data_IF_632644092567
#
_entry.id   IF_632644092567
#
_cell.length_a   1.000
_cell.length_b   1.000
_cell.length_c   1.000
_cell.angle_alpha   90.00
_cell.angle_beta   90.00
_cell.angle_gamma   90.00
#
_symmetry.space_group_name_H-M   'P 1'
#
loop_
_entity.id
_entity.type
_entity.pdbx_description
1 polymer ?
#
# COMPACT_ATOMS: atom_id res chain seq x y z
N UNK A 1 17.21 23.35 26.29
CA UNK A 1 18.07 22.75 25.16
C UNK A 1 18.90 22.26 25.90
N UNK A 2 19.27 20.60 26.16
CA UNK A 2 20.00 20.05 26.63
C UNK A 2 20.51 18.57 25.84
N UNK A 3 21.52 18.84 25.40
CA UNK A 3 21.38 17.49 24.26
C UNK A 3 23.32 17.14 24.51
N UNK A 4 22.94 15.77 25.00
CA UNK A 4 24.11 15.41 25.89
C UNK A 4 24.40 14.14 24.29
N UNK A 5 25.91 14.73 23.91
CA UNK A 5 26.60 14.00 23.28
C UNK A 5 26.98 12.43 23.61
N UNK A 6 26.78 11.46 22.91
CA UNK A 6 27.63 10.00 23.41
C UNK A 6 29.09 10.11 22.24
N UNK A 7 29.72 9.98 22.92
CA UNK A 7 31.16 9.53 22.16
C UNK A 7 31.35 8.29 22.50
N UNK A 8 31.83 7.52 21.94
CA UNK A 8 32.51 6.42 21.70
C UNK A 8 32.20 4.83 21.73
N UNK A 9 32.54 3.81 21.40
CA UNK A 9 33.39 2.99 21.46
C UNK A 9 34.31 2.45 20.60
N UNK A 10 35.65 2.27 20.56
CA UNK A 10 36.31 1.50 19.25
C UNK A 10 36.68 0.20 19.95
N UNK A 11 36.37 -1.01 19.38
CA UNK A 11 37.16 -2.33 19.57
C UNK A 11 36.72 -2.84 18.18
N UNK A 12 38.08 -3.73 17.53
CA UNK A 12 39.21 -4.38 18.33
C UNK A 12 40.10 -4.79 17.48
N UNK A 13 41.24 -5.42 17.36
CA UNK A 13 41.85 -5.80 16.00
C UNK A 13 41.56 -7.74 16.75
N UNK A 14 41.67 -8.29 15.79
CA UNK A 14 41.67 -9.44 16.09
C UNK A 14 42.25 -9.99 14.53
N UNK A 15 43.73 -10.37 15.02
CA UNK A 15 44.40 -11.46 14.20
C UNK A 15 44.05 -12.88 14.02
N UNK A 16 44.04 -13.50 13.20
CA UNK A 16 43.60 -15.11 12.86
C UNK A 16 43.78 -14.92 11.15
N UNK A 17 44.82 -15.26 10.98
CA UNK A 17 44.89 -16.13 9.40
C UNK A 17 44.76 -17.71 9.70
N UNK A 18 43.73 -18.10 8.93
CA UNK A 18 43.50 -19.30 8.89
C UNK A 18 42.34 -19.52 7.73
N UNK A 19 42.93 -20.00 6.41
CA UNK A 19 42.31 -20.15 5.34
C UNK A 19 41.40 -21.35 5.28
N UNK A 20 39.93 -21.90 5.21
CA UNK A 20 39.08 -22.87 5.13
C UNK A 20 38.59 -22.59 4.19
N UNK A 21 39.12 -22.85 2.74
CA UNK A 21 38.49 -23.25 1.51
C UNK A 21 36.71 -24.14 1.85
N UNK A 22 36.34 -24.04 2.04
CA UNK A 22 34.71 -25.11 2.38
C UNK A 22 33.89 -24.53 1.06
N UNK A 23 34.23 -25.52 -0.44
CA UNK A 23 33.48 -25.44 -1.70
C UNK A 23 32.27 -25.89 -1.20
N UNK A 24 31.41 -25.03 -0.80
CA UNK A 24 30.02 -25.62 -0.84
C UNK A 24 29.22 -25.30 -1.87
N UNK A 25 29.81 -26.28 -2.77
CA UNK A 25 28.39 -25.74 -3.61
C UNK A 25 27.14 -25.66 -3.77
N UNK A 26 26.45 -24.36 -4.06
CA UNK A 26 25.09 -23.68 -3.82
C UNK A 26 23.80 -24.49 -4.32
N UNK A 27 23.68 -25.19 -3.16
CA UNK A 27 22.88 -26.00 -3.14
C UNK A 27 21.58 -24.67 -3.07
N UNK A 28 21.18 -24.15 -4.58
CA UNK A 28 20.22 -23.34 -5.22
C UNK A 28 18.86 -23.70 -4.27
N UNK A 29 18.49 -22.75 -3.48
CA UNK A 29 17.30 -22.78 -2.88
C UNK A 29 16.10 -23.26 -3.83
N UNK A 30 15.28 -23.84 -3.61
CA UNK A 30 14.47 -23.57 -5.06
C UNK A 30 13.48 -22.26 -5.30
N UNK A 31 13.80 -22.04 -6.05
CA UNK A 31 13.72 -20.49 -6.74
C UNK A 31 11.95 -20.90 -6.80
N UNK A 32 11.56 -20.62 -5.54
CA UNK A 32 10.10 -20.16 -5.34
C UNK A 32 9.78 -19.00 -6.62
N UNK A 33 9.29 -19.09 -7.31
CA UNK A 33 8.92 -18.08 -8.83
C UNK A 33 7.81 -17.62 -8.10
N UNK A 34 7.34 -16.72 -6.52
CA UNK A 34 6.49 -15.62 -6.47
C UNK A 34 6.37 -15.00 -8.04
N UNK A 35 4.59 -15.01 -8.16
CA UNK A 35 4.50 -14.91 -9.48
C UNK A 35 4.27 -13.04 -9.01
N UNK A 36 5.41 -12.81 -9.53
CA UNK A 36 5.66 -11.03 -9.19
C UNK A 36 4.86 -10.48 -9.93
N UNK A 37 3.16 -10.24 -9.74
CA UNK A 37 2.69 -9.09 -10.25
C UNK A 37 3.41 -8.09 -11.10
N UNK A 38 3.86 -8.49 -12.36
CA UNK A 38 4.89 -7.79 -13.37
C UNK A 38 4.11 -6.16 -13.95
N UNK A 39 4.03 -5.28 -13.28
CA UNK A 39 3.92 -3.81 -13.31
C UNK A 39 3.31 -3.48 -14.60
N UNK A 40 2.61 -3.44 -14.99
CA UNK A 40 1.64 -3.01 -16.95
C UNK A 40 2.31 -1.92 -16.85
N UNK A 41 2.69 -1.32 -18.46
CA UNK A 41 2.79 0.01 -18.63
C UNK A 41 1.67 1.01 -18.22
N UNK A 42 0.05 -0.01 -18.43
CA UNK A 42 -0.61 0.76 -17.75
C UNK A 42 -0.44 1.79 -16.53
N UNK A 43 -0.69 0.26 -15.52
CA UNK A 43 -0.28 0.40 -13.92
C UNK A 43 0.63 1.58 -13.80
N UNK A 44 1.46 1.20 -14.26
CA UNK A 44 2.48 2.79 -14.26
C UNK A 44 2.22 4.47 -14.39
N UNK A 45 0.83 4.38 -15.31
CA UNK A 45 0.47 5.06 -15.87
C UNK A 45 -0.49 5.75 -14.57
N UNK A 46 -1.36 5.03 -14.41
CA UNK A 46 -2.26 5.12 -13.23
C UNK A 46 -2.06 5.63 -11.93
N UNK A 47 -0.70 5.22 -11.48
CA UNK A 47 -0.37 5.42 -10.04
C UNK A 47 0.52 6.44 -10.43
N UNK A 48 0.91 6.96 -11.35
CA UNK A 48 1.69 8.32 -12.21
C UNK A 48 -0.01 9.60 -11.78
N UNK A 49 -0.91 8.82 -12.28
CA UNK A 49 -1.86 9.90 -12.35
C UNK A 49 -2.87 9.95 -10.61
N UNK A 50 -2.42 9.28 -10.12
CA UNK A 50 -2.61 8.57 -8.66
C UNK A 50 -1.84 9.93 -7.78
N UNK A 51 -0.91 9.84 -8.18
CA UNK A 51 0.51 10.92 -7.34
C UNK A 51 0.37 12.41 -8.05
N UNK A 52 -0.12 12.59 -9.03
CA UNK A 52 -0.61 14.11 -9.67
C UNK A 52 -1.86 14.08 -8.96
N UNK A 53 -2.43 13.58 -8.54
CA UNK A 53 -3.99 13.90 -8.01
C UNK A 53 -3.75 14.61 -6.60
N UNK A 54 -2.72 13.83 -5.83
CA UNK A 54 -1.98 14.68 -4.78
C UNK A 54 -1.36 15.36 -4.97
N UNK A 55 -0.90 16.12 -5.85
CA UNK A 55 -0.26 17.38 -6.19
C UNK A 55 -1.12 18.71 -6.45
N UNK A 56 -3.15 17.92 -6.09
CA UNK A 56 -3.18 19.43 -6.56
C UNK A 56 -3.87 20.37 -5.43
N UNK A 57 -3.83 21.37 -4.82
CA UNK A 57 -4.04 22.06 -3.91
C UNK A 57 -5.20 21.95 -3.05
N UNK A 58 -6.35 21.79 -3.89
CA UNK A 58 -7.52 21.28 -2.97
C UNK A 58 -7.57 19.99 -2.39
N UNK A 59 -8.52 19.81 -1.46
CA UNK A 59 -8.44 18.42 -1.20
C UNK A 59 -10.05 17.51 -2.31
N UNK A 60 -11.15 19.06 -2.20
CA UNK A 60 -12.29 18.33 -2.86
C UNK A 60 -11.45 17.72 -4.47
N UNK A 61 -10.47 18.44 -5.02
CA UNK A 61 -10.26 18.00 -6.63
C UNK A 61 -9.40 16.99 -6.28
N UNK A 62 -8.91 16.57 -5.50
CA UNK A 62 -7.82 15.55 -4.98
C UNK A 62 -8.80 14.28 -5.04
N UNK A 63 -9.96 14.73 -4.21
CA UNK A 63 -10.90 13.29 -3.64
C UNK A 63 -11.79 13.17 -5.10
N UNK A 64 -11.87 14.38 -6.41
CA UNK A 64 -13.18 14.06 -7.09
C UNK A 64 -12.05 13.36 -8.42
N UNK A 65 -10.73 13.44 -7.85
CA UNK A 65 -10.01 12.92 -9.55
C UNK A 65 -9.55 11.69 -8.82
N UNK A 66 -9.56 11.37 -7.40
CA UNK A 66 -9.17 9.97 -7.27
C UNK A 66 -10.45 8.86 -6.89
N UNK A 67 -11.88 9.68 -6.63
CA UNK A 67 -13.19 8.70 -7.18
C UNK A 67 -13.46 8.89 -8.30
N UNK A 68 -13.05 9.74 -9.82
CA UNK A 68 -13.15 8.80 -10.78
C UNK A 68 -12.07 7.51 -11.37
N UNK A 69 -10.99 7.90 -10.19
CA UNK A 69 -10.02 6.44 -10.71
C UNK A 69 -10.36 5.17 -9.88
N UNK A 70 -10.51 5.35 -8.70
CA UNK A 70 -11.83 4.50 -8.30
C UNK A 70 -13.17 3.71 -8.84
N UNK A 71 -13.79 4.16 -10.06
CA UNK A 71 -14.81 4.29 -10.27
C UNK A 71 -14.44 3.73 -11.94
N UNK A 72 -13.07 3.58 -11.88
CA UNK A 72 -12.58 2.58 -13.66
C UNK A 72 -12.58 1.58 -13.84
N UNK A 73 -13.29 0.82 -14.55
CA UNK A 73 -13.11 -0.87 -15.08
C UNK A 73 -11.96 -1.09 -15.36
N UNK A 74 -11.61 -2.44 -14.66
CA UNK A 74 -9.98 -2.94 -15.13
C UNK A 74 -8.95 -2.65 -14.16
N UNK A 75 -9.17 -1.54 -12.98
CA UNK A 75 -7.89 -1.06 -12.25
C UNK A 75 -7.26 -2.45 -11.75
N UNK A 76 -6.27 -2.57 -11.97
CA UNK A 76 -5.20 -3.65 -11.86
C UNK A 76 -5.31 -4.13 -9.88
N UNK A 77 -5.09 -5.08 -9.40
CA UNK A 77 -5.00 -5.15 -8.08
C UNK A 77 -3.90 -4.30 -7.10
N UNK A 78 -2.79 -4.15 -8.05
CA UNK A 78 -1.58 -3.19 -7.85
C UNK A 78 -1.95 -2.07 -7.71
N UNK A 79 -2.70 -1.30 -8.61
CA UNK A 79 -3.23 -0.04 -8.90
C UNK A 79 -4.32 0.61 -7.58
N UNK A 80 -5.53 -0.53 -7.66
CA UNK A 80 -6.32 -0.33 -6.63
C UNK A 80 -5.90 -0.81 -5.03
N UNK A 81 -4.93 -1.57 -4.60
CA UNK A 81 -3.72 -1.55 -3.37
C UNK A 81 -3.34 -0.24 -3.09
N UNK A 82 -2.97 0.61 -4.54
CA UNK A 82 -1.96 2.00 -4.23
C UNK A 82 -2.95 2.84 -3.66
N UNK A 83 -4.16 2.86 -4.08
CA UNK A 83 -4.67 3.46 -4.44
C UNK A 83 -5.68 4.38 -3.25
N UNK A 84 -5.99 2.62 -2.78
CA UNK A 84 -6.57 2.82 -0.75
C UNK A 84 -5.54 3.23 0.26
N UNK A 85 -4.15 2.68 -0.40
CA UNK A 85 -3.19 3.09 0.60
C UNK A 85 -3.06 4.51 0.61
N UNK A 86 -2.48 5.40 -0.26
CA UNK A 86 -2.76 6.28 -0.30
C UNK A 86 -3.65 7.40 0.04
N UNK A 87 -5.25 6.75 -0.79
CA UNK A 87 -6.43 7.71 0.03
C UNK A 87 -6.35 7.83 1.64
N UNK A 88 -6.06 6.57 2.23
CA UNK A 88 -6.17 6.12 3.77
C UNK A 88 -5.30 7.15 4.54
N UNK A 89 -3.83 7.47 3.61
CA UNK A 89 -2.70 8.49 4.34
C UNK A 89 -3.07 9.76 4.34
N UNK A 90 -2.79 10.23 2.88
CA UNK A 90 -2.98 11.75 2.50
C UNK A 90 -4.15 12.37 2.43
N UNK A 91 -5.65 11.89 2.52
CA UNK A 91 -6.42 12.54 2.44
C UNK A 91 -7.10 13.35 3.86
N UNK A 92 -7.03 14.17 4.55
CA UNK A 92 -7.27 14.99 5.57
C UNK A 92 -8.64 14.30 5.85
N UNK A 93 -9.66 14.49 5.57
CA UNK A 93 -11.19 14.60 6.27
C UNK A 93 -11.23 12.87 6.21
N UNK A 94 -11.68 12.47 7.37
CA UNK A 94 -12.34 10.85 7.01
C UNK A 94 -13.21 10.66 6.00
N UNK A 95 -14.20 11.69 6.33
CA UNK A 95 -15.59 11.62 5.33
C UNK A 95 -15.32 11.50 3.87
N UNK A 96 -14.03 11.94 3.36
CA UNK A 96 -13.62 11.98 1.78
C UNK A 96 -12.39 10.61 2.03
N UNK A 97 -11.89 9.98 2.52
CA UNK A 97 -11.22 9.24 3.12
C UNK A 97 -12.46 7.52 2.61
N UNK A 98 -13.27 7.59 3.50
CA UNK A 98 -14.34 6.76 3.05
C UNK A 98 -15.46 6.84 1.84
N UNK A 99 -15.56 8.13 0.93
CA UNK A 99 -15.78 7.84 -0.38
C UNK A 99 -15.11 7.55 -0.98
N UNK A 100 -13.93 7.56 -1.07
CA UNK A 100 -13.08 7.16 -2.02
C UNK A 100 -12.99 5.33 -2.24
N UNK A 101 -12.76 5.24 -0.88
CA UNK A 101 -12.69 4.18 -0.66
C UNK A 101 -14.29 2.95 -0.94
N UNK A 102 -15.30 3.38 -0.48
CA UNK A 102 -16.94 2.51 -1.11
C UNK A 102 -16.74 2.45 -2.27
N UNK A 103 -16.39 3.55 -3.18
CA UNK A 103 -16.54 3.92 -4.84
C UNK A 103 -15.33 2.75 -4.68
N UNK A 104 -14.05 2.75 -4.89
CA UNK A 104 -13.05 1.50 -4.57
C UNK A 104 -13.63 0.27 -4.44
N UNK A 105 -14.45 -0.26 -3.32
CA UNK A 105 -14.73 -1.02 -2.89
C UNK A 105 -16.41 -1.23 -3.84
N UNK A 106 -16.91 -0.49 -4.24
CA UNK A 106 -17.87 -0.70 -5.36
C UNK A 106 -17.49 -1.02 -6.92
N UNK A 107 -16.43 -1.36 -7.20
CA UNK A 107 -16.05 -1.54 -8.47
C UNK A 107 -16.00 -2.90 -9.41
N UNK A 108 -16.33 -3.05 -9.71
CA UNK A 108 -16.76 -5.08 -10.46
C UNK A 108 -15.10 -5.23 -9.99
N UNK A 109 -13.69 -5.16 -10.38
CA UNK A 109 -12.82 -5.29 -10.06
C UNK A 109 -11.99 -5.42 -8.91
N UNK A 110 -12.89 -4.98 -7.62
CA UNK A 110 -12.26 -4.99 -6.55
C UNK A 110 -11.72 -6.53 -5.89
N UNK A 111 -10.09 -6.28 -5.80
CA UNK A 111 -9.61 -7.36 -5.41
C UNK A 111 -9.35 -7.62 -4.10
N UNK A 112 -8.79 -8.64 -3.33
CA UNK A 112 -8.57 -9.05 -2.13
C UNK A 112 -7.20 -8.33 -1.90
N UNK A 113 -6.43 -8.05 -1.95
CA UNK A 113 -5.62 -7.46 -1.60
C UNK A 113 -5.92 -5.91 -1.39
N UNK A 114 -6.41 -5.38 -2.25
CA UNK A 114 -7.00 -3.68 -1.54
C UNK A 114 -7.96 -4.04 -0.47
N UNK A 115 -9.19 -5.20 -0.40
CA UNK A 115 -9.78 -5.69 0.80
C UNK A 115 -9.11 -5.66 1.99
N UNK A 116 -8.12 -6.17 1.83
CA UNK A 116 -6.39 -6.16 3.05
C UNK A 116 -6.01 -5.14 3.61
N UNK A 117 -5.97 -4.29 2.43
CA UNK A 117 -5.16 -2.64 2.82
C UNK A 117 -5.94 -1.98 3.53
N UNK A 118 -7.14 -2.12 3.13
CA UNK A 118 -8.17 -1.45 3.93
C UNK A 118 -8.53 -2.09 5.04
N UNK A 119 -8.62 -3.03 5.45
CA UNK A 119 -8.85 -3.46 6.69
C UNK A 119 -7.83 -3.34 7.54
N UNK A 120 -6.58 -3.48 7.13
CA UNK A 120 -5.36 -3.46 7.81
C UNK A 120 -5.25 -1.91 8.57
N UNK A 121 -5.54 -0.65 7.56
CA UNK A 121 -5.23 0.57 7.64
C UNK A 121 -6.36 1.14 8.61
N UNK A 122 -7.66 0.13 9.02
CA UNK A 122 -8.76 0.66 9.00
C UNK A 122 -8.87 2.09 10.51
N UNK A 123 -7.71 1.50 11.36
CA UNK A 123 -7.38 2.27 12.70
C UNK A 123 -6.84 3.64 12.52
N UNK A 124 -6.99 4.55 10.82
CA UNK A 124 -6.13 5.15 10.12
C UNK A 124 -7.43 6.37 9.73
N UNK A 125 -8.66 5.67 10.28
CA UNK A 125 -9.98 6.41 10.53
C UNK A 125 -10.33 6.77 12.06
N UNK A 126 -10.36 7.92 12.03
CA UNK A 126 -10.92 8.13 13.69
C UNK A 126 -12.08 7.82 13.70
N UNK A 127 -13.25 8.25 13.02
CA UNK A 127 -14.55 8.08 13.64
C UNK A 127 -15.17 6.49 13.24
N UNK A 128 -16.08 5.79 14.39
CA UNK A 128 -16.72 4.56 14.25
C UNK A 128 -17.35 4.25 13.48
N UNK A 129 -18.58 5.07 13.13
CA UNK A 129 -19.26 5.06 11.96
C UNK A 129 -19.21 5.36 10.49
N UNK A 130 -17.65 6.37 10.43
CA UNK A 130 -16.89 5.94 9.16
C UNK A 130 -16.30 4.36 8.83
N UNK A 131 -15.68 4.27 10.18
CA UNK A 131 -15.34 2.45 9.81
C UNK A 131 -16.55 1.75 9.63
N UNK A 132 -17.63 1.70 10.59
CA UNK A 132 -18.84 1.06 9.93
C UNK A 132 -19.00 0.98 8.76
N UNK A 133 -19.37 2.28 8.28
CA UNK A 133 -19.99 2.50 6.71
C UNK A 133 -18.89 1.65 5.87
N UNK A 134 -17.23 1.57 5.93
CA UNK A 134 -16.53 0.84 5.17
C UNK A 134 -16.44 -0.75 5.53
N UNK A 135 -16.94 -1.08 6.40
CA UNK A 135 -16.95 -2.51 7.22
C UNK A 135 -18.63 -3.17 6.29
N UNK A 136 -19.32 -2.48 6.74
CA UNK A 136 -21.07 -2.69 5.77
C UNK A 136 -20.57 -2.74 4.55
N UNK A 137 -20.07 -1.64 3.64
CA UNK A 137 -19.75 -2.00 2.43
C UNK A 137 -19.01 -3.03 2.14
N UNK A 138 -18.02 -3.42 2.64
CA UNK A 138 -17.27 -4.84 2.31
C UNK A 138 -17.73 -6.35 2.77
N UNK A 139 -19.01 -5.88 4.05
CA UNK A 139 -19.71 -7.01 3.60
C UNK A 139 -21.03 -7.05 2.56
N UNK A 140 -21.61 -6.11 2.39
CA UNK A 140 -21.94 -6.06 1.19
C UNK A 140 -21.78 -6.73 -0.17
N UNK A 141 -20.46 -6.75 -0.32
CA UNK A 141 -19.81 -7.27 -1.53
C UNK A 141 -19.26 -8.61 -1.47
N UNK A 142 -19.53 -9.48 -0.37
CA UNK A 142 -19.44 -10.74 0.12
C UNK A 142 -17.70 -11.01 -0.38
N UNK A 143 -17.44 -12.74 -0.69
CA UNK A 143 -16.36 -12.77 -1.07
C UNK A 143 -15.90 -13.02 -2.63
N UNK A 144 -14.74 -12.18 -2.53
CA UNK A 144 -13.96 -11.79 -3.39
C UNK A 144 -13.73 -13.37 -4.12
N UNK A 145 -14.28 -14.01 -5.66
CA UNK A 145 -13.94 -14.71 -6.11
C UNK A 145 -12.24 -14.86 -6.64
N UNK A 146 -11.84 -15.49 -6.40
CA UNK A 146 -10.46 -16.15 -6.21
C UNK A 146 -9.50 -15.84 -7.65
#
# INVERSE_FOLDING_TARGET
>A
MNFKTVTGIVFAAYLGCGCINIEVAPKQPPVVVVPGHILTGEDSMVIAEIDAAFTLNFENDRVRRLSSIAQRPGLSPTVQTYLAARALRNISFDNNKVHVLILLIGNPAFCNAAKQEILTNLKKISFDSNKQSILSALEKRGTLAS
#
